data_IF_858846105191
#
_entry.id   IF_858846105191
#
_cell.length_a   1.000
_cell.length_b   1.000
_cell.length_c   1.000
_cell.angle_alpha   90.00
_cell.angle_beta   90.00
_cell.angle_gamma   90.00
#
_symmetry.space_group_name_H-M   'P 1'
#
loop_
_entity.id
_entity.type
_entity.pdbx_description
1 polymer ?
#
# COMPACT_ATOMS: atom_id res chain seq x y z
N UNK A 1 12.67 1.51 -40.70
CA UNK A 1 12.75 1.80 -39.84
C UNK A 1 12.20 2.51 -39.05
N UNK A 2 11.91 3.43 -38.75
CA UNK A 2 11.12 3.99 -37.61
C UNK A 2 9.88 3.39 -37.32
N UNK A 3 9.29 2.51 -38.62
CA UNK A 3 8.17 1.89 -38.88
C UNK A 3 7.70 1.25 -37.42
N UNK A 4 8.76 0.01 -37.45
CA UNK A 4 8.29 -0.71 -36.32
C UNK A 4 8.49 0.03 -35.35
N UNK A 5 8.81 1.04 -34.56
CA UNK A 5 8.00 1.27 -33.62
C UNK A 5 6.95 1.82 -33.45
N UNK A 6 6.38 2.15 -34.28
CA UNK A 6 4.71 2.48 -33.96
C UNK A 6 4.27 1.25 -33.70
N UNK A 7 4.39 0.08 -33.74
CA UNK A 7 3.88 -1.07 -34.09
C UNK A 7 4.26 -1.13 -32.90
N UNK A 8 5.05 -1.67 -32.10
CA UNK A 8 5.03 -1.62 -30.66
C UNK A 8 4.47 -1.07 -29.91
N UNK A 9 3.68 0.59 -29.75
CA UNK A 9 3.23 0.99 -29.53
C UNK A 9 1.48 0.24 -29.22
N UNK A 10 1.25 0.21 -30.39
CA UNK A 10 -0.02 -0.46 -30.86
C UNK A 10 0.08 -1.36 -29.15
N UNK A 11 1.09 -2.62 -29.49
CA UNK A 11 0.56 -3.22 -28.68
C UNK A 11 0.62 -2.90 -27.39
N UNK A 12 1.55 -2.06 -26.82
CA UNK A 12 1.17 -1.93 -25.52
C UNK A 12 -0.10 -1.73 -25.46
N UNK A 13 -0.69 -0.57 -25.86
CA UNK A 13 -2.26 -0.15 -25.25
C UNK A 13 -2.74 -1.26 -24.85
N UNK A 14 -2.64 -2.18 -26.16
CA UNK A 14 -4.30 -3.07 -25.83
C UNK A 14 -3.59 -3.57 -24.51
N UNK A 15 -2.11 -3.70 -24.07
CA UNK A 15 -1.94 -4.45 -22.39
C UNK A 15 -2.81 -4.15 -21.20
N UNK A 16 -2.79 -2.34 -21.38
CA UNK A 16 -2.78 -1.92 -20.84
C UNK A 16 -4.21 -2.23 -20.10
N UNK A 17 -5.22 -2.17 -20.92
CA UNK A 17 -6.64 -2.80 -21.10
C UNK A 17 -6.43 -3.90 -20.16
N UNK A 18 -5.96 -4.84 -20.49
CA UNK A 18 -5.76 -5.45 -19.53
C UNK A 18 -5.26 -5.37 -18.51
N UNK A 19 -4.40 -4.75 -18.27
CA UNK A 19 -3.71 -4.76 -16.71
C UNK A 19 -4.33 -3.84 -15.81
N UNK A 20 -5.42 -3.12 -16.59
CA UNK A 20 -6.27 -2.74 -15.48
C UNK A 20 -7.18 -3.39 -14.59
N UNK A 21 -8.06 -4.27 -15.49
CA UNK A 21 -8.86 -5.08 -14.76
C UNK A 21 -7.87 -6.39 -13.82
N UNK A 22 -6.94 -6.62 -13.95
CA UNK A 22 -6.29 -7.53 -13.00
C UNK A 22 -5.54 -6.67 -11.71
N UNK A 23 -5.42 -5.66 -11.61
CA UNK A 23 -5.19 -4.61 -11.06
C UNK A 23 -6.12 -4.37 -9.66
N UNK A 24 -7.33 -5.43 -9.68
CA UNK A 24 -8.43 -5.10 -8.78
C UNK A 24 -8.31 -6.05 -7.51
N UNK A 25 -7.09 -7.42 -7.98
CA UNK A 25 -7.26 -8.34 -6.65
C UNK A 25 -6.70 -7.99 -5.08
N UNK A 26 -7.95 -8.65 -4.41
CA UNK A 26 -7.01 -8.47 -2.95
C UNK A 26 -5.81 -8.57 -2.74
N UNK A 27 -4.96 -8.53 -1.60
CA UNK A 27 -4.15 -8.34 -1.11
C UNK A 27 -4.31 -10.19 -0.44
N UNK A 28 -3.55 -10.71 -0.48
CA UNK A 28 -3.36 -12.25 0.09
C UNK A 28 -3.65 -12.37 1.84
N UNK A 29 -4.03 -13.14 1.84
CA UNK A 29 -4.41 -13.38 3.49
C UNK A 29 -2.88 -13.43 4.05
N UNK A 30 -1.94 -13.93 3.84
CA UNK A 30 -0.88 -14.08 4.83
C UNK A 30 0.03 -12.49 4.55
N UNK A 31 -0.08 -12.20 3.16
CA UNK A 31 0.28 -10.60 3.83
C UNK A 31 -0.28 -9.61 4.13
N UNK A 32 -1.41 -9.98 4.33
CA UNK A 32 -2.35 -8.77 5.27
C UNK A 32 -2.17 -8.97 6.83
N UNK A 33 -1.46 -10.73 7.01
CA UNK A 33 -1.37 -10.68 8.18
C UNK A 33 0.13 -9.42 8.98
N UNK A 34 0.97 -10.54 8.20
CA UNK A 34 2.36 -9.55 8.17
C UNK A 34 2.01 -7.92 8.00
N UNK A 35 1.04 -7.68 7.20
CA UNK A 35 1.00 -6.14 6.86
C UNK A 35 0.35 -5.46 8.44
N UNK A 36 -0.73 -6.41 9.14
CA UNK A 36 -1.54 -5.48 10.09
C UNK A 36 -0.41 -5.99 11.44
N UNK A 37 0.48 -6.69 11.99
CA UNK A 37 1.33 -6.72 12.28
C UNK A 37 2.63 -5.24 12.40
N UNK A 38 2.73 -5.32 11.26
CA UNK A 38 3.97 -4.40 10.99
C UNK A 38 2.92 -2.86 11.09
N UNK A 39 1.78 -2.47 11.08
CA UNK A 39 0.98 -1.49 11.23
C UNK A 39 0.67 -1.32 12.34
N UNK A 40 0.62 -2.50 13.67
CA UNK A 40 0.32 -2.24 14.63
C UNK A 40 1.74 -1.74 15.46
N UNK A 41 2.90 -2.19 14.99
CA UNK A 41 4.24 -1.96 14.99
C UNK A 41 4.53 -0.38 15.14
N UNK A 42 4.16 0.03 13.80
CA UNK A 42 4.27 1.35 13.56
C UNK A 42 3.26 2.38 14.31
N UNK A 43 2.40 2.19 14.43
CA UNK A 43 1.23 2.63 15.30
C UNK A 43 2.07 3.03 16.53
N UNK A 44 2.43 1.65 17.52
CA UNK A 44 3.06 1.87 18.80
C UNK A 44 4.16 2.90 18.88
N UNK A 45 4.99 2.67 17.67
CA UNK A 45 6.32 3.53 17.89
C UNK A 45 6.00 5.35 17.32
N UNK A 46 4.69 5.02 16.82
CA UNK A 46 4.35 6.76 16.51
C UNK A 46 3.85 6.98 17.70
N UNK A 47 3.04 6.47 18.72
CA UNK A 47 2.57 6.73 20.05
C UNK A 47 4.08 6.98 20.27
N UNK A 48 4.71 6.34 20.80
CA UNK A 48 6.07 6.28 21.62
C UNK A 48 6.72 7.69 21.29
N UNK A 49 7.10 8.05 20.31
CA UNK A 49 7.25 10.02 19.94
C UNK A 49 6.72 10.53 20.30
N UNK A 50 5.40 10.60 20.71
CA UNK A 50 4.25 11.43 21.19
C UNK A 50 4.47 12.68 20.29
N UNK A 51 4.13 12.29 19.06
CA UNK A 51 3.78 13.61 18.09
C UNK A 51 2.16 13.66 17.46
N UNK A 52 1.64 13.46 18.25
CA UNK A 52 -0.04 13.62 18.03
C UNK A 52 -0.34 12.74 17.18
N UNK A 53 -0.29 11.99 16.45
CA UNK A 53 -0.59 11.58 15.39
C UNK A 53 -1.55 10.29 15.64
N UNK A 54 -3.27 10.21 15.05
CA UNK A 54 -3.66 9.43 15.65
C UNK A 54 -4.48 8.62 14.60
N UNK A 55 -5.66 7.95 15.01
CA UNK A 55 -7.00 7.95 13.66
C UNK A 55 -6.78 6.88 12.82
N UNK A 56 -7.16 6.72 11.80
CA UNK A 56 -7.16 5.77 10.67
C UNK A 56 -6.18 4.56 10.86
N UNK A 57 -4.82 5.60 10.50
CA UNK A 57 -3.39 5.16 9.99
C UNK A 57 -2.59 4.96 11.37
N UNK A 58 -2.63 5.58 12.51
CA UNK A 58 -2.29 5.10 13.78
C UNK A 58 -2.71 4.53 14.97
N UNK A 59 -3.80 3.81 14.63
CA UNK A 59 -4.46 3.18 15.67
C UNK A 59 -3.40 1.40 15.57
N UNK A 60 -4.24 0.94 17.34
CA UNK A 60 -2.86 -0.59 17.08
C UNK A 60 -3.91 -1.49 17.54
N UNK A 61 -5.27 -1.15 16.77
CA UNK A 61 -6.20 -2.54 16.73
C UNK A 61 -5.89 -3.37 15.03
N UNK A 62 -4.76 -4.44 15.32
CA UNK A 62 -4.38 -5.68 14.47
C UNK A 62 -5.69 -5.73 13.44
N UNK A 63 -7.32 -6.20 14.01
CA UNK A 63 -8.20 -6.75 12.73
C UNK A 63 -8.51 -5.39 12.00
N UNK A 64 -8.35 -4.06 12.38
CA UNK A 64 -8.64 -3.12 11.56
C UNK A 64 -7.87 -2.90 10.34
N UNK A 65 -6.73 -3.51 10.50
CA UNK A 65 -5.54 -3.21 9.76
C UNK A 65 -5.60 -4.42 8.93
N UNK A 66 -5.56 -5.80 9.34
CA UNK A 66 -6.16 -6.84 8.52
C UNK A 66 -6.87 -6.71 7.45
N UNK A 67 -8.25 -5.65 8.08
CA UNK A 67 -9.69 -6.25 7.66
C UNK A 67 -9.38 -4.87 6.33
N UNK A 68 -8.70 -3.88 6.76
CA UNK A 68 -8.83 -2.86 5.50
C UNK A 68 -7.38 -3.45 4.67
N UNK A 69 -6.69 -4.15 4.62
CA UNK A 69 -5.78 -4.58 3.62
C UNK A 69 -6.68 -5.67 3.14
N UNK A 70 -6.79 -6.57 3.30
CA UNK A 70 -7.84 -7.31 2.29
C UNK A 70 -9.29 -6.68 1.80
N UNK A 71 -9.60 -5.87 2.21
CA UNK A 71 -10.45 -4.77 1.04
C UNK A 71 -9.30 -3.93 -0.08
N UNK A 72 -7.99 -4.25 -0.02
CA UNK A 72 -7.79 -3.53 -0.73
C UNK A 72 -6.51 -4.52 -1.68
N UNK A 73 -5.73 -3.15 -2.32
CA UNK A 73 -4.72 -4.43 -3.30
C UNK A 73 -3.81 -4.56 -2.61
N UNK A 74 -2.36 -5.46 -2.98
CA UNK A 74 -0.76 -5.81 -2.00
C UNK A 74 -0.65 -4.31 -2.29
N UNK A 75 -0.51 -3.97 -3.39
CA UNK A 75 0.20 -2.44 -4.05
C UNK A 75 0.15 -1.69 -3.18
N UNK A 76 -1.53 -1.08 -2.36
CA UNK A 76 -1.97 0.09 -1.82
C UNK A 76 -1.85 -0.44 -0.98
N UNK A 77 -1.62 -1.32 -0.09
CA UNK A 77 -0.98 -2.05 1.19
C UNK A 77 0.72 -1.41 1.22
N UNK A 78 1.10 -2.17 0.50
CA UNK A 78 2.48 -1.95 0.61
C UNK A 78 2.84 0.09 0.61
N UNK A 79 1.99 0.90 -0.43
CA UNK A 79 2.06 2.47 0.00
C UNK A 79 1.70 2.48 1.14
N UNK A 80 0.92 2.33 1.91
CA UNK A 80 0.43 2.55 3.28
C UNK A 80 1.38 2.43 3.98
N UNK A 81 2.05 1.60 3.98
CA UNK A 81 3.26 0.93 4.89
C UNK A 81 4.66 2.27 4.92
N UNK A 82 4.79 2.21 3.11
CA UNK A 82 5.58 3.30 3.03
C UNK A 82 5.31 4.34 3.76
N UNK A 83 3.86 5.06 3.08
CA UNK A 83 4.33 6.30 4.24
C UNK A 83 4.13 6.29 5.46
N UNK A 84 3.63 5.15 6.46
CA UNK A 84 3.44 5.06 7.88
C UNK A 84 5.24 5.04 7.99
N UNK A 85 5.99 4.22 7.25
CA UNK A 85 7.19 3.98 7.74
C UNK A 85 7.88 6.21 7.29
N UNK A 86 7.67 6.33 6.52
CA UNK A 86 8.03 7.41 6.17
C UNK A 86 8.31 8.59 6.58
N UNK A 87 6.93 8.49 7.68
CA UNK A 87 6.39 9.59 8.22
C UNK A 87 7.40 9.57 9.83
N UNK A 88 7.43 8.15 9.86
CA UNK A 88 8.24 7.77 11.54
C UNK A 88 9.55 8.44 10.96
N UNK A 89 10.19 7.90 9.76
CA UNK A 89 11.65 7.89 9.98
C UNK A 89 11.92 9.84 9.71
N UNK A 90 11.01 10.28 8.73
CA UNK A 90 11.62 11.96 8.22
C UNK A 90 10.80 12.53 8.79
N UNK A 91 10.53 12.37 10.25
CA UNK A 91 9.31 13.11 11.38
C UNK A 91 8.56 14.03 10.37
N UNK A 92 8.03 13.33 9.33
CA UNK A 92 7.06 13.94 8.70
C UNK A 92 5.66 14.22 9.30
N UNK A 93 4.69 14.57 8.59
CA UNK A 93 3.13 15.44 9.03
C UNK A 93 2.30 13.87 9.25
N UNK A 94 2.01 13.95 10.27
CA UNK A 94 0.56 13.07 10.29
C UNK A 94 -0.24 12.38 8.99
#
# INVERSE_FOLDING_TARGET
>A
MTKLNRIVLISVAALMGAAVTTGAMAAPSQLCKDYARTAVQQSTKMQMLNRGCSGFRWHNWYDGHYSWCRKTSKEAAFQEYLVRRNTIVNNGPC
#
